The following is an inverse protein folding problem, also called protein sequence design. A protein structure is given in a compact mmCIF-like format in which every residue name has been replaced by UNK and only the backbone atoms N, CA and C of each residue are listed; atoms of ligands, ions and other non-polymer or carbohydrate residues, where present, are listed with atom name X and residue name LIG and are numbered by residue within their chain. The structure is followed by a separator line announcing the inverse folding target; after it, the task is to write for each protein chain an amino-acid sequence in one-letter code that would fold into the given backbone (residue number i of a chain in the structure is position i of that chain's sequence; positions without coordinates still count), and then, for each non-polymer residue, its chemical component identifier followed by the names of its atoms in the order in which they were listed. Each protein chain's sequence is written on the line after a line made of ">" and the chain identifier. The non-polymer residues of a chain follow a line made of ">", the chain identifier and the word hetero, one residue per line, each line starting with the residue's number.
data_IF_030705508681
#
_entry.id   IF_030705508681
#
_cell.length_a   1.000
_cell.length_b   1.000
_cell.length_c   1.000
_cell.angle_alpha   90.00
_cell.angle_beta   90.00
_cell.angle_gamma   90.00
#
_symmetry.space_group_name_H-M   'P 1'
#
loop_
_entity.id
_entity.type
_entity.pdbx_description
1 polymer ?
#
# COMPACT_ATOMS: atom_id res chain seq x y z
N UNK A 1 14.60 -13.17 -10.80
CA UNK A 1 14.74 -13.80 -11.98
C UNK A 1 13.51 -15.07 -12.11
N UNK A 2 14.32 -16.12 -11.10
CA UNK A 2 13.57 -17.30 -11.31
C UNK A 2 11.94 -17.24 -11.08
N UNK A 3 11.39 -16.46 -9.92
CA UNK A 3 10.01 -16.33 -9.13
C UNK A 3 9.37 -15.24 -10.27
N UNK A 4 10.15 -14.43 -11.31
CA UNK A 4 9.72 -13.85 -12.15
C UNK A 4 9.17 -14.19 -13.16
N UNK A 5 9.77 -15.11 -13.76
CA UNK A 5 9.90 -16.28 -15.01
C UNK A 5 8.59 -17.51 -14.38
N UNK A 6 8.39 -17.76 -13.51
CA UNK A 6 6.93 -18.71 -12.57
C UNK A 6 6.49 -18.04 -12.91
N UNK A 7 5.98 -16.62 -12.10
CA UNK A 7 4.60 -15.87 -12.52
C UNK A 7 4.38 -15.60 -13.50
N UNK A 8 5.68 -15.64 -14.31
CA UNK A 8 4.96 -15.60 -16.18
C UNK A 8 4.47 -16.80 -16.55
N UNK A 9 5.00 -18.15 -16.42
CA UNK A 9 4.32 -19.16 -16.37
C UNK A 9 3.14 -19.63 -16.10
N UNK A 10 2.65 -19.50 -15.16
CA UNK A 10 1.58 -18.82 -14.34
C UNK A 10 0.42 -18.25 -14.80
N UNK A 11 0.63 -17.37 -14.69
CA UNK A 11 -0.39 -16.52 -15.90
C UNK A 11 -0.45 -16.64 -17.31
N UNK A 12 0.55 -17.70 -17.68
CA UNK A 12 0.49 -17.85 -19.23
C UNK A 12 -0.82 -19.12 -18.93
N UNK A 13 -0.60 -19.62 -17.86
CA UNK A 13 -1.27 -20.92 -17.72
C UNK A 13 -2.94 -20.69 -17.19
N UNK A 14 -3.30 -19.60 -16.26
CA UNK A 14 -4.46 -18.31 -16.65
C UNK A 14 -5.39 -18.25 -17.68
N UNK A 15 -4.65 -17.58 -18.44
CA UNK A 15 -4.82 -17.13 -19.99
C UNK A 15 -5.72 -18.66 -20.50
N UNK A 16 -4.78 -19.67 -20.50
CA UNK A 16 -5.06 -20.82 -21.13
C UNK A 16 -6.63 -21.26 -20.42
N UNK A 17 -6.69 -21.10 -19.15
CA UNK A 17 -7.64 -22.10 -18.72
C UNK A 17 -9.36 -21.08 -18.72
N UNK A 18 -8.56 -19.65 -18.76
CA UNK A 18 -10.12 -18.53 -19.03
C UNK A 18 -10.11 -19.27 -20.60
N UNK A 19 -9.44 -19.89 -21.28
CA UNK A 19 -9.85 -20.14 -22.92
C UNK A 19 -9.46 -19.07 -23.84
N UNK A 20 -8.60 -18.58 -23.13
CA UNK A 20 -7.96 -17.37 -24.26
C UNK A 20 -6.76 -18.44 -24.86
N UNK A 21 -6.43 -17.61 -25.90
CA UNK A 21 -4.96 -18.08 -26.86
C UNK A 21 -3.84 -17.17 -26.65
N UNK A 22 -2.66 -17.42 -25.69
CA UNK A 22 -1.66 -17.07 -25.15
C UNK A 22 -0.74 -16.20 -26.42
N UNK A 23 -1.10 -17.01 -28.04
CA UNK A 23 -0.22 -16.83 -28.88
C UNK A 23 -1.11 -15.79 -29.56
N UNK A 24 -2.16 -14.87 -29.52
CA UNK A 24 -2.59 -13.97 -29.64
C UNK A 24 -2.24 -12.54 -29.75
N UNK A 25 -1.56 -12.24 -30.84
CA UNK A 25 -1.06 -10.62 -30.83
C UNK A 25 -0.62 -10.17 -29.47
N UNK A 26 -2.09 -9.92 -29.06
CA UNK A 26 -2.29 -8.99 -27.93
C UNK A 26 -1.69 -9.20 -26.44
N UNK A 27 -1.85 -10.79 -26.53
CA UNK A 27 -1.33 -11.41 -25.37
C UNK A 27 -0.17 -12.18 -24.90
N UNK A 28 0.68 -12.00 -26.38
CA UNK A 28 2.37 -12.83 -25.79
C UNK A 28 2.71 -12.02 -24.73
N UNK A 29 2.71 -10.61 -24.61
CA UNK A 29 3.59 -10.15 -23.88
C UNK A 29 2.66 -9.82 -22.07
N UNK A 30 1.50 -10.33 -22.42
CA UNK A 30 0.34 -10.33 -21.30
C UNK A 30 1.24 -10.77 -19.97
N UNK A 31 1.40 -12.32 -20.03
CA UNK A 31 2.20 -12.74 -19.09
C UNK A 31 3.46 -11.65 -18.04
N UNK A 32 4.26 -11.53 -19.00
CA UNK A 32 5.49 -10.42 -18.61
C UNK A 32 4.72 -9.22 -17.65
N UNK A 33 3.46 -8.63 -18.89
CA UNK A 33 3.35 -7.25 -17.89
C UNK A 33 2.33 -7.32 -16.98
N UNK A 34 1.97 -8.63 -16.55
CA UNK A 34 0.37 -8.50 -15.56
C UNK A 34 1.83 -9.22 -14.05
N UNK A 35 2.97 -9.87 -14.49
CA UNK A 35 4.17 -10.03 -13.30
C UNK A 35 4.84 -8.93 -12.88
N UNK A 36 5.51 -8.17 -13.51
CA UNK A 36 5.77 -6.72 -13.32
C UNK A 36 4.48 -6.14 -12.22
N UNK A 37 3.06 -6.37 -13.12
CA UNK A 37 2.01 -5.19 -12.40
C UNK A 37 2.33 -5.66 -10.56
N UNK A 38 2.43 -7.14 -10.65
CA UNK A 38 1.96 -7.71 -9.37
C UNK A 38 3.01 -7.83 -8.58
N UNK A 39 4.54 -7.34 -8.67
CA UNK A 39 5.39 -6.81 -8.33
C UNK A 39 4.96 -5.70 -7.75
N UNK A 40 4.89 -4.49 -8.54
CA UNK A 40 4.48 -3.35 -8.16
C UNK A 40 3.53 -3.23 -6.75
N UNK A 41 2.33 -4.03 -7.18
CA UNK A 41 1.42 -4.43 -6.33
C UNK A 41 1.34 -4.72 -5.10
N UNK A 42 2.30 -4.90 -5.39
CA UNK A 42 2.93 -5.96 -3.45
C UNK A 42 4.04 -5.58 -3.27
N UNK A 43 4.35 -4.43 -3.56
CA UNK A 43 5.83 -3.63 -3.21
C UNK A 43 6.10 -3.35 -1.49
N UNK A 44 4.45 -2.93 -1.34
CA UNK A 44 4.52 -2.70 0.27
C UNK A 44 5.52 -3.69 1.06
N UNK A 45 5.21 -5.16 0.47
CA UNK A 45 5.78 -5.85 1.88
C UNK A 45 7.59 -5.89 1.44
N UNK A 46 8.02 -5.05 0.71
CA UNK A 46 9.30 -5.32 0.81
C UNK A 46 10.03 -3.69 1.81
N UNK A 47 9.00 -2.92 1.89
CA UNK A 47 9.15 -1.44 2.58
C UNK A 47 8.69 -1.50 4.34
N UNK A 48 9.98 -0.96 4.72
CA UNK A 48 9.66 -0.70 6.26
C UNK A 48 9.14 0.25 6.61
N UNK A 49 7.65 0.51 7.12
CA UNK A 49 7.13 1.83 7.59
C UNK A 49 7.97 2.74 8.75
N UNK A 50 8.69 2.12 9.91
CA UNK A 50 9.19 3.21 10.45
C UNK A 50 10.91 3.56 9.85
N UNK A 51 11.25 3.27 9.11
CA UNK A 51 12.06 3.61 8.38
C UNK A 51 11.66 4.82 7.41
N UNK A 52 10.41 4.77 6.80
CA UNK A 52 9.98 5.49 6.02
C UNK A 52 9.45 7.03 6.78
N UNK A 53 9.03 6.62 7.63
CA UNK A 53 8.31 7.81 8.78
C UNK A 53 9.87 8.31 9.38
N UNK A 54 10.30 7.63 10.01
CA UNK A 54 12.34 8.36 10.64
C UNK A 54 12.85 9.02 9.56
N UNK A 55 12.67 8.90 8.79
CA UNK A 55 13.54 9.89 7.56
C UNK A 55 13.37 11.12 7.62
N UNK A 56 12.06 11.79 8.18
CA UNK A 56 11.50 12.87 8.33
C UNK A 56 10.53 13.47 9.31
N UNK A 57 11.21 12.85 10.82
CA UNK A 57 11.07 13.37 11.91
C UNK A 57 11.17 14.33 12.74
N UNK A 58 10.44 15.20 13.04
CA UNK A 58 11.29 16.90 13.64
C UNK A 58 10.29 16.93 14.91
N UNK A 59 11.80 17.73 15.65
CA UNK A 59 10.70 18.47 16.56
C UNK A 59 10.06 19.43 16.46
N UNK A 60 8.81 19.60 17.49
CA UNK A 60 7.80 20.55 17.19
C UNK A 60 7.23 20.72 18.72
N UNK A 61 6.81 21.98 18.57
CA UNK A 61 5.87 22.24 20.08
C UNK A 61 4.51 22.70 19.81
N UNK A 62 4.12 21.89 18.40
CA UNK A 62 2.81 21.96 18.09
C UNK A 62 2.10 20.91 18.83
N UNK A 63 1.27 21.25 19.31
CA UNK A 63 0.19 20.11 20.14
C UNK A 63 -1.42 20.03 19.85
N UNK A 64 -1.28 20.24 18.54
CA UNK A 64 -2.72 20.65 18.11
C UNK A 64 -2.66 19.74 16.77
N UNK A 65 -4.14 19.17 16.83
CA UNK A 65 -4.30 18.02 15.69
C UNK A 65 -3.73 18.44 14.18
N UNK A 66 -3.26 17.24 13.79
CA UNK A 66 -2.33 17.53 12.11
C UNK A 66 -3.31 16.64 11.79
N UNK A 67 -3.64 17.37 10.30
CA UNK A 67 -5.18 16.25 9.51
C UNK A 67 -4.59 16.20 8.45
N UNK A 68 -4.07 14.97 7.33
CA UNK A 68 -3.65 15.09 6.00
C UNK A 68 -5.08 14.01 5.24
N UNK A 69 -5.97 14.58 4.70
CA UNK A 69 -6.80 13.82 3.80
C UNK A 69 -7.04 13.26 2.31
N UNK A 70 -7.88 12.74 2.29
CA UNK A 70 -8.30 12.59 0.59
C UNK A 70 -6.79 12.22 -0.03
N UNK A 71 -5.64 10.95 0.70
CA UNK A 71 -5.10 10.27 0.24
C UNK A 71 -5.54 9.23 -0.60
N UNK A 72 -5.55 9.13 -2.04
CA UNK A 72 -6.35 8.54 -2.82
C UNK A 72 -5.33 7.24 -2.45
N UNK A 73 -5.98 5.99 -2.56
CA UNK A 73 -4.81 4.53 -2.36
C UNK A 73 -5.45 3.31 -3.50
N UNK A 74 -4.64 2.62 -3.34
CA UNK A 74 -5.02 1.52 -4.46
C UNK A 74 -4.41 0.19 -3.57
N UNK A 75 -5.45 -1.03 -3.49
CA UNK A 75 -4.82 -2.29 -2.75
C UNK A 75 -5.54 -3.05 -3.62
N UNK A 76 -5.31 -4.60 -2.96
CA UNK A 76 -6.13 -5.88 -3.47
C UNK A 76 -7.13 -6.60 -2.09
N UNK A 77 -7.85 -6.84 -2.61
CA UNK A 77 -8.51 -7.80 -1.96
C UNK A 77 -7.93 -9.10 -1.76
N UNK A 78 -7.01 -9.34 -0.69
CA UNK A 78 -6.65 -10.89 -0.27
C UNK A 78 -7.64 -12.06 -0.87
N UNK A 79 -8.86 -12.15 -0.64
CA UNK A 79 -9.62 -13.31 -0.58
C UNK A 79 -10.01 -13.67 -2.41
N UNK A 80 -9.93 -12.68 -3.20
CA UNK A 80 -10.04 -12.69 -4.70
C UNK A 80 -9.11 -11.79 -5.75
N UNK A 81 -8.17 -11.40 -4.75
CA UNK A 81 -7.35 -10.31 -5.69
C UNK A 81 -7.80 -9.08 -6.87
N UNK A 82 -8.56 -9.13 -6.18
CA UNK A 82 -9.06 -8.10 -7.03
C UNK A 82 -8.92 -6.71 -6.50
N UNK A 83 -9.26 -5.39 -7.29
CA UNK A 83 -8.75 -4.28 -6.79
C UNK A 83 -9.70 -3.29 -5.99
N UNK A 84 -9.22 -2.94 -4.35
CA UNK A 84 -10.06 -2.11 -3.44
C UNK A 84 -9.44 -0.53 -3.78
N UNK A 85 -10.46 0.40 -3.96
CA UNK A 85 -10.06 1.46 -4.33
C UNK A 85 -10.58 2.78 -3.76
N UNK A 86 -9.87 3.36 -2.85
CA UNK A 86 -10.56 4.42 -1.92
C UNK A 86 -9.91 5.67 -1.68
N UNK A 87 -10.09 6.29 -0.22
CA UNK A 87 -9.57 7.09 0.34
C UNK A 87 -9.14 6.85 1.83
N UNK A 88 -7.96 7.63 2.32
CA UNK A 88 -7.50 7.36 3.40
C UNK A 88 -7.35 8.54 4.05
N UNK A 89 -7.50 8.69 5.17
CA UNK A 89 -7.71 10.21 6.44
C UNK A 89 -6.99 9.63 6.99
N UNK A 90 -6.30 10.41 7.85
CA UNK A 90 -5.65 10.55 8.87
C UNK A 90 -4.62 11.82 9.11
N UNK A 91 -5.37 11.29 10.83
CA UNK A 91 -4.90 12.65 11.77
C UNK A 91 -4.34 12.17 12.87
N UNK A 92 -3.30 12.79 13.48
CA UNK A 92 -2.64 12.83 15.00
C UNK A 92 -2.44 14.12 15.84
N UNK A 93 -2.47 13.89 16.79
CA UNK A 93 -2.01 15.11 17.66
C UNK A 93 -0.78 14.87 18.26
N UNK A 94 0.17 15.71 17.93
CA UNK A 94 1.52 15.23 18.14
C UNK A 94 2.04 15.59 19.36
N UNK A 95 3.07 15.20 19.87
CA UNK A 95 3.96 15.24 21.03
C UNK A 95 5.44 15.12 21.19
N UNK A 96 5.66 16.14 21.20
CA UNK A 96 6.77 16.85 20.90
C UNK A 96 7.38 16.47 19.07
N UNK A 97 6.68 15.55 18.57
CA UNK A 97 7.53 15.06 17.49
C UNK A 97 6.31 15.09 16.06
N UNK A 98 6.57 15.46 15.02
CA UNK A 98 6.13 15.71 14.09
C UNK A 98 6.83 15.47 12.97
N UNK A 99 5.85 14.11 11.94
CA UNK A 99 6.42 14.10 10.48
C UNK A 99 6.56 14.88 9.44
N UNK A 100 7.30 14.75 8.63
CA UNK A 100 6.95 15.52 7.09
C UNK A 100 5.52 15.29 6.41
N UNK A 101 4.59 15.88 6.19
CA UNK A 101 3.30 15.29 5.63
C UNK A 101 3.24 14.68 4.24
N UNK A 102 4.61 14.52 3.80
CA UNK A 102 4.41 13.90 2.28
C UNK A 102 4.72 12.06 3.09
N UNK A 103 5.38 11.64 4.02
CA UNK A 103 5.61 10.51 4.37
C UNK A 103 3.73 9.79 4.83
N UNK A 104 2.88 10.74 5.38
CA UNK A 104 1.76 9.91 5.62
C UNK A 104 1.35 9.31 4.40
N UNK A 105 0.76 9.87 3.30
CA UNK A 105 0.76 8.89 1.95
C UNK A 105 1.83 7.98 1.54
N UNK A 106 2.89 7.96 1.71
CA UNK A 106 3.77 6.39 1.74
C UNK A 106 3.57 5.86 2.71
N UNK A 107 3.18 6.34 3.88
CA UNK A 107 2.68 4.60 4.68
C UNK A 107 1.60 4.13 4.62
N UNK A 108 0.47 4.99 3.57
CA UNK A 108 -0.83 4.30 3.27
C UNK A 108 -0.64 3.68 1.85
N UNK A 109 0.49 4.14 1.35
CA UNK A 109 0.52 3.72 0.17
C UNK A 109 1.29 2.22 -0.07
N UNK A 110 2.42 1.62 0.78
CA UNK A 110 2.94 0.62 1.73
C UNK A 110 1.98 -0.01 1.73
N UNK A 111 0.92 0.13 2.38
CA UNK A 111 0.01 -0.93 3.12
C UNK A 111 -0.99 -1.10 2.27
N UNK A 112 -1.38 -0.47 1.48
CA UNK A 112 -2.26 -0.54 0.37
C UNK A 112 -1.52 -1.40 -0.70
N UNK A 113 -0.33 -1.28 -0.70
CA UNK A 113 0.62 -2.18 -2.07
C UNK A 113 0.83 -3.76 -1.63
N UNK A 114 -0.17 -4.07 -0.71
CA UNK A 114 -0.51 -5.68 -0.45
C UNK A 114 -1.65 -6.59 -0.87
N UNK A 115 -1.76 -7.68 -0.85
CA UNK A 115 -2.92 -8.03 -0.61
C UNK A 115 -3.51 -7.83 0.69
N UNK A 116 -4.70 -7.59 0.78
CA UNK A 116 -5.74 -6.53 1.65
C UNK A 116 -6.72 -7.16 2.41
N UNK A 117 -7.09 -7.00 3.79
CA UNK A 117 -8.27 -6.93 4.11
C UNK A 117 -8.65 -5.33 4.87
N UNK A 118 -9.87 -4.43 4.50
CA UNK A 118 -9.51 -3.19 4.69
C UNK A 118 -9.61 -2.81 6.24
N UNK A 119 -9.95 -3.36 7.26
CA UNK A 119 -9.82 -3.49 8.48
C UNK A 119 -8.39 -3.17 8.95
N UNK A 120 -7.56 -4.55 8.50
CA UNK A 120 -6.11 -4.50 8.51
C UNK A 120 -5.54 -3.40 8.40
N UNK A 121 -5.38 -3.15 6.95
CA UNK A 121 -5.09 -2.11 6.70
C UNK A 121 -5.19 -0.64 7.00
N UNK A 122 -6.34 -0.70 7.87
CA UNK A 122 -6.25 0.84 8.58
C UNK A 122 -5.77 0.69 9.99
N UNK A 123 -5.81 -0.81 10.63
CA UNK A 123 -5.12 -0.47 11.89
C UNK A 123 -3.51 -0.82 11.71
N UNK A 124 -3.05 -1.28 10.28
CA UNK A 124 -1.69 -1.02 10.26
C UNK A 124 -0.85 -0.09 9.89
N UNK A 125 -1.92 1.12 9.16
CA UNK A 125 -1.59 2.82 9.30
C UNK A 125 -1.49 3.46 10.43
N UNK A 126 -2.00 2.91 10.90
CA UNK A 126 -2.67 3.79 12.58
C UNK A 126 -1.64 3.40 13.33
N UNK A 127 -0.96 1.98 13.13
CA UNK A 127 0.27 1.38 14.51
C UNK A 127 1.25 2.04 13.77
N UNK A 128 1.52 2.13 12.47
CA UNK A 128 3.09 2.45 11.95
C UNK A 128 3.39 3.82 12.57
N UNK A 129 2.61 4.93 12.40
CA UNK A 129 2.22 6.05 12.57
C UNK A 129 2.44 6.29 14.30
N UNK A 130 1.57 5.43 15.41
CA UNK A 130 2.00 5.53 16.77
C UNK A 130 2.82 5.01 17.00
N UNK A 131 3.62 4.08 16.99
CA UNK A 131 4.87 3.16 17.06
C UNK A 131 6.39 4.16 16.59
N UNK A 132 6.06 4.85 15.70
CA UNK A 132 6.89 5.59 15.08
C UNK A 132 7.51 7.40 15.30
N UNK A 133 6.31 7.78 15.66
CA UNK A 133 6.29 9.59 15.72
C UNK A 133 5.40 9.28 17.42
N UNK A 134 5.11 8.47 18.15
CA UNK A 134 4.33 8.80 19.64
C UNK A 134 3.49 10.10 20.04
N UNK A 135 2.72 9.95 19.06
CA UNK A 135 1.81 11.21 19.08
C UNK A 135 0.62 10.66 20.63
N UNK A 136 0.09 11.98 20.87
CA UNK A 136 -0.60 11.41 21.76
C UNK A 136 -2.21 10.84 21.51
N UNK A 137 -1.80 10.96 20.35
CA UNK A 137 -3.43 10.29 19.14
C UNK A 137 -2.99 9.85 18.08
N UNK A 138 -3.84 8.88 17.12
CA UNK A 138 -3.42 8.68 16.19
C UNK A 138 -5.28 8.39 15.43
N UNK A 139 -5.92 8.48 14.68
CA UNK A 139 -7.00 8.44 13.84
C UNK A 139 -7.30 7.93 12.43
N UNK A 140 -7.35 6.83 11.61
CA UNK A 140 -7.32 6.72 10.17
C UNK A 140 -8.63 6.37 9.94
N UNK A 141 -9.36 6.72 9.01
CA UNK A 141 -10.21 6.85 8.25
C UNK A 141 -10.36 6.11 6.63
N UNK A 142 -10.38 4.71 6.50
CA UNK A 142 -10.66 3.97 5.03
C UNK A 142 -11.66 3.88 4.56
N UNK A 143 -12.29 4.37 3.22
CA UNK A 143 -13.72 4.26 2.73
C UNK A 143 -12.87 4.43 1.30
N UNK A 144 -13.18 2.79 1.19
CA UNK A 144 -13.36 2.09 -0.17
C UNK A 144 -14.84 1.08 -0.78
#
# INVERSE_FOLDING_TARGET
>A
MEKQKELEEAIGKVLELLGEDPQREGLVKTPQRVAKAWEFLTEGYHEDPEAILNKALFTSSNDEMVVVRDIEFYSNCEHHMLPIIGRVHVAYIPDGKVVGLSKIPRIVNLFARRLQIQEQMTEQIADAINNTIHPKGVAVVVHA
#
